data_IF_625815715128
#
_entry.id   IF_625815715128
#
_cell.length_a   1.000
_cell.length_b   1.000
_cell.length_c   1.000
_cell.angle_alpha   90.00
_cell.angle_beta   90.00
_cell.angle_gamma   90.00
#
_symmetry.space_group_name_H-M   'P 1'
#
loop_
_entity.id
_entity.type
_entity.pdbx_description
1 polymer ?
#
# COMPACT_ATOMS: atom_id res chain seq x y z
N UNK A 1 -7.62 4.91 -1.55
CA UNK A 1 -8.76 5.73 -1.50
C UNK A 1 -8.94 7.00 -0.22
N UNK A 2 -9.38 5.92 0.56
CA UNK A 2 -9.72 6.70 2.05
C UNK A 2 -8.62 7.94 2.51
N UNK A 3 -7.04 7.26 2.20
CA UNK A 3 -6.12 8.50 2.09
C UNK A 3 -6.11 9.49 1.38
N UNK A 4 -6.01 9.64 0.22
CA UNK A 4 -6.21 10.70 -0.30
C UNK A 4 -7.58 11.49 -0.22
N UNK A 5 -8.54 11.30 0.47
CA UNK A 5 -9.83 11.62 0.71
C UNK A 5 -9.64 12.38 2.05
N UNK A 6 -8.49 12.09 2.90
CA UNK A 6 -9.10 12.28 4.42
C UNK A 6 -7.42 13.34 4.62
N UNK A 7 -6.26 12.94 3.59
CA UNK A 7 -5.36 13.58 3.53
C UNK A 7 -4.60 14.85 2.57
N UNK A 8 -5.24 15.01 1.47
CA UNK A 8 -4.97 15.74 0.65
C UNK A 8 -6.14 17.02 0.39
N UNK A 9 -5.84 18.07 0.44
CA UNK A 9 -4.31 18.12 0.24
C UNK A 9 -3.74 18.76 1.68
N UNK A 10 -2.72 18.66 1.80
CA UNK A 10 -2.18 18.25 3.06
C UNK A 10 -2.10 19.95 3.53
N UNK A 11 -2.15 20.20 5.18
CA UNK A 11 -2.36 20.98 5.72
C UNK A 11 -1.12 21.65 6.80
N UNK A 12 -0.41 22.42 6.52
CA UNK A 12 0.82 22.65 7.97
C UNK A 12 2.08 22.18 6.37
N UNK A 13 2.89 22.30 7.47
CA UNK A 13 4.35 22.06 6.96
C UNK A 13 4.69 20.25 6.54
N UNK A 14 5.46 20.62 6.01
CA UNK A 14 5.98 18.60 5.39
C UNK A 14 6.28 18.20 7.29
N UNK A 15 7.19 18.92 7.91
CA UNK A 15 7.50 18.22 9.36
C UNK A 15 6.47 18.01 10.31
N UNK A 16 5.28 18.47 10.38
CA UNK A 16 4.16 18.56 11.07
C UNK A 16 3.50 17.20 10.27
N UNK A 17 3.40 17.23 9.58
CA UNK A 17 2.50 15.94 8.63
C UNK A 17 3.28 14.89 8.62
N UNK A 18 4.72 14.75 9.24
CA UNK A 18 5.42 13.05 9.50
C UNK A 18 5.46 13.05 10.42
N UNK A 19 5.34 13.71 11.59
CA UNK A 19 5.37 14.11 12.97
C UNK A 19 4.01 13.86 14.15
N UNK A 20 3.56 13.60 12.80
CA UNK A 20 1.76 13.14 13.17
C UNK A 20 1.51 11.89 12.64
N UNK A 21 1.49 11.54 11.29
CA UNK A 21 1.13 10.67 10.57
C UNK A 21 1.77 9.93 10.85
N UNK A 22 3.42 9.33 10.47
CA UNK A 22 3.88 7.92 10.78
C UNK A 22 4.32 7.40 11.83
N UNK A 23 4.48 8.11 12.67
CA UNK A 23 4.17 7.42 14.17
C UNK A 23 3.17 6.75 14.43
N UNK A 24 2.10 7.28 14.02
CA UNK A 24 0.96 6.55 14.24
C UNK A 24 0.22 5.15 13.90
N UNK A 25 1.26 5.02 12.53
CA UNK A 25 1.73 4.07 11.49
C UNK A 25 2.28 3.02 11.97
N UNK A 26 3.58 3.60 12.28
CA UNK A 26 4.61 3.10 12.77
C UNK A 26 4.85 2.57 14.40
N UNK A 27 4.40 3.12 14.81
CA UNK A 27 3.95 2.29 16.35
C UNK A 27 3.28 0.88 16.42
N UNK A 28 1.80 1.13 15.94
CA UNK A 28 1.23 -0.54 15.84
C UNK A 28 1.69 -1.43 14.96
N UNK A 29 2.36 -0.66 13.76
CA UNK A 29 3.18 -1.71 13.07
C UNK A 29 4.47 -2.37 13.47
N UNK A 30 4.86 -1.88 14.18
CA UNK A 30 6.13 -2.37 15.13
C UNK A 30 5.65 -3.30 16.33
N UNK A 31 4.69 -2.74 16.73
CA UNK A 31 4.36 -3.93 18.02
C UNK A 31 4.04 -5.33 17.20
N UNK A 32 2.63 -5.29 16.38
CA UNK A 32 1.98 -6.43 15.92
C UNK A 32 3.36 -7.01 14.97
N UNK A 33 3.87 -6.55 14.08
CA UNK A 33 5.29 -7.33 13.65
C UNK A 33 6.17 -7.67 14.70
N UNK A 34 6.54 -7.66 15.54
CA UNK A 34 7.35 -7.94 16.83
C UNK A 34 6.34 -9.06 17.49
N UNK A 35 5.10 -8.99 17.69
CA UNK A 35 3.98 -10.07 18.03
C UNK A 35 4.27 -11.25 16.78
N UNK A 36 3.52 -10.77 15.81
CA UNK A 36 3.94 -12.17 14.87
C UNK A 36 4.76 -12.85 14.30
N UNK A 37 6.25 -11.75 14.63
CA UNK A 37 7.61 -13.03 14.01
C UNK A 37 7.50 -13.73 15.68
N UNK A 38 7.57 -13.30 17.08
CA UNK A 38 7.51 -13.91 18.03
C UNK A 38 6.31 -15.32 18.53
N UNK A 39 5.89 -15.42 17.65
CA UNK A 39 4.61 -16.15 17.50
C UNK A 39 4.96 -17.16 17.53
N UNK A 40 6.16 -18.22 16.22
CA UNK A 40 6.71 -19.49 16.22
C UNK A 40 7.26 -19.87 17.55
N UNK A 41 7.81 -19.02 18.16
CA UNK A 41 8.95 -19.23 19.24
C UNK A 41 8.04 -19.33 20.70
N UNK A 42 6.92 -18.25 20.67
CA UNK A 42 6.22 -18.63 21.92
C UNK A 42 5.31 -19.84 22.06
N UNK A 43 4.82 -20.18 21.01
CA UNK A 43 3.57 -20.92 20.43
C UNK A 43 4.68 -22.70 20.87
N UNK A 44 6.18 -22.44 20.44
CA UNK A 44 6.62 -23.65 20.67
C UNK A 44 6.76 -24.27 22.30
N UNK A 45 7.39 -22.94 23.18
CA UNK A 45 7.35 -23.12 24.18
C UNK A 45 6.10 -23.63 24.75
N UNK A 46 4.50 -23.34 24.32
CA UNK A 46 3.79 -24.00 24.88
C UNK A 46 3.41 -25.20 24.67
N UNK A 47 4.54 -25.73 23.51
CA UNK A 47 4.10 -27.15 22.91
C UNK A 47 2.49 -27.20 22.40
N UNK A 48 2.52 -25.88 21.53
CA UNK A 48 1.20 -25.99 20.65
C UNK A 48 2.00 -25.97 19.23
N UNK A 49 0.97 -26.15 18.31
CA UNK A 49 1.87 -26.45 17.05
C UNK A 49 1.89 -24.77 16.28
N UNK A 50 2.84 -24.51 15.80
CA UNK A 50 3.25 -23.57 15.89
C UNK A 50 2.41 -22.71 14.16
N UNK A 51 2.44 -23.98 13.24
CA UNK A 51 2.36 -23.81 11.49
C UNK A 51 0.48 -23.70 12.18
N UNK A 52 -0.01 -24.53 13.03
CA UNK A 52 -1.80 -24.20 12.95
C UNK A 52 -1.90 -22.81 13.50
N UNK A 53 -1.27 -22.02 14.22
CA UNK A 53 -1.78 -20.83 15.00
C UNK A 53 -1.07 -19.90 13.56
N UNK A 54 0.21 -20.23 13.18
CA UNK A 54 -0.10 -19.12 11.86
C UNK A 54 -0.76 -19.32 10.77
N UNK A 55 -1.14 -20.61 10.31
CA UNK A 55 -2.12 -20.46 9.13
C UNK A 55 -3.34 -19.34 9.74
N UNK A 56 -3.62 -19.08 10.90
CA UNK A 56 -4.85 -18.42 11.04
C UNK A 56 -4.77 -17.13 10.37
N UNK A 57 -3.45 -17.04 10.42
CA UNK A 57 -3.41 -15.02 9.95
C UNK A 57 -1.85 -14.91 8.94
N UNK A 58 -1.49 -15.97 8.71
CA UNK A 58 -0.46 -15.93 7.55
C UNK A 58 -0.05 -16.87 6.53
N UNK A 59 -0.11 -17.00 5.13
CA UNK A 59 0.79 -18.15 4.34
C UNK A 59 2.06 -18.85 4.39
N UNK A 60 2.58 -18.22 5.49
CA UNK A 60 3.78 -19.16 5.81
C UNK A 60 3.71 -20.32 6.63
N UNK A 61 4.04 -21.49 6.19
CA UNK A 61 5.06 -22.56 6.69
C UNK A 61 6.01 -22.38 7.86
N UNK A 62 5.32 -22.67 9.05
CA UNK A 62 6.43 -22.23 10.08
C UNK A 62 6.73 -23.29 10.81
N UNK A 63 7.70 -24.11 10.23
CA UNK A 63 8.65 -25.01 11.87
C UNK A 63 8.63 -24.41 12.85
N UNK A 64 8.25 -24.57 14.14
CA UNK A 64 9.22 -23.83 15.35
C UNK A 64 10.40 -23.65 15.07
N UNK A 65 10.88 -22.19 15.89
CA UNK A 65 11.82 -21.53 15.83
C UNK A 65 12.38 -21.19 17.20
N UNK A 66 13.56 -20.92 17.09
CA UNK A 66 14.62 -20.46 18.63
C UNK A 66 14.27 -18.64 18.89
N UNK A 67 14.48 -18.66 19.53
CA UNK A 67 14.59 -17.29 20.17
C UNK A 67 15.52 -16.29 19.38
N UNK A 68 16.60 -17.13 18.72
CA UNK A 68 17.64 -16.22 18.01
C UNK A 68 17.00 -15.89 16.97
N UNK A 69 16.17 -16.86 16.10
CA UNK A 69 15.76 -16.91 14.68
C UNK A 69 14.65 -16.10 14.82
N UNK A 70 14.09 -15.60 16.03
CA UNK A 70 12.72 -14.83 16.42
C UNK A 70 13.21 -13.65 16.29
N UNK A 71 14.58 -13.16 16.93
CA UNK A 71 15.03 -11.70 17.51
C UNK A 71 15.85 -11.02 15.72
N UNK A 72 16.21 -12.30 15.66
CA UNK A 72 16.89 -11.88 14.15
C UNK A 72 15.83 -11.50 12.58
N UNK A 73 14.77 -11.62 13.03
CA UNK A 73 13.03 -10.69 11.84
C UNK A 73 13.15 -10.03 12.81
N UNK A 74 12.85 -9.59 14.22
CA UNK A 74 12.42 -8.35 15.05
C UNK A 74 13.33 -7.42 13.86
N UNK A 75 14.56 -7.68 14.57
CA UNK A 75 16.46 -6.66 14.02
C UNK A 75 15.45 -6.18 12.42
N UNK A 76 15.58 -7.30 11.62
CA UNK A 76 15.16 -7.06 10.81
C UNK A 76 13.81 -6.26 9.80
N UNK A 77 12.67 -5.94 10.93
CA UNK A 77 12.08 -5.47 10.82
C UNK A 77 11.79 -3.64 9.98
N UNK A 78 12.80 -3.18 10.19
CA UNK A 78 13.05 -1.59 9.40
C UNK A 78 13.20 -1.71 7.93
N UNK A 79 13.91 -2.97 7.08
CA UNK A 79 14.36 -2.97 5.72
C UNK A 79 13.93 -4.31 5.47
N UNK A 80 13.06 -5.35 6.20
CA UNK A 80 12.77 -6.46 5.48
C UNK A 80 11.59 -6.99 6.17
N UNK A 81 10.38 -6.92 5.56
CA UNK A 81 9.26 -7.91 6.15
C UNK A 81 9.40 -9.56 5.29
N UNK A 82 8.53 -10.40 6.71
CA UNK A 82 8.37 -11.77 6.86
C UNK A 82 7.04 -12.18 6.49
N UNK A 83 7.19 -13.10 5.65
CA UNK A 83 6.06 -13.90 4.70
C UNK A 83 5.03 -14.39 6.28
N UNK A 84 6.17 -14.50 7.64
CA UNK A 84 4.63 -14.82 9.02
C UNK A 84 3.50 -13.59 8.79
N UNK A 85 4.15 -12.41 8.63
CA UNK A 85 3.21 -11.74 8.54
C UNK A 85 2.76 -10.72 7.07
N UNK A 86 2.70 -11.40 6.08
CA UNK A 86 2.76 -10.88 4.75
C UNK A 86 1.47 -9.97 4.35
N UNK A 87 0.77 -9.76 5.65
CA UNK A 87 -0.48 -8.36 4.95
C UNK A 87 0.40 -7.30 5.32
N UNK A 88 1.79 -7.15 6.32
CA UNK A 88 2.42 -6.37 6.66
C UNK A 88 3.10 -5.45 5.22
N UNK A 89 3.22 -6.09 4.82
CA UNK A 89 3.80 -5.55 3.43
C UNK A 89 3.14 -3.71 3.41
N UNK A 90 1.97 -3.57 3.45
CA UNK A 90 1.24 -2.69 2.65
C UNK A 90 1.45 -1.51 3.92
N UNK A 91 1.78 -1.58 4.81
CA UNK A 91 2.39 -0.68 5.98
C UNK A 91 3.66 -0.17 5.72
N UNK A 92 4.34 -0.42 4.63
CA UNK A 92 5.76 -0.32 4.07
C UNK A 92 5.78 0.30 3.07
N UNK A 93 4.34 0.51 2.48
CA UNK A 93 3.90 1.01 0.94
C UNK A 93 3.32 2.36 1.47
N UNK A 94 2.52 2.53 2.58
CA UNK A 94 1.78 3.42 3.22
C UNK A 94 2.69 4.54 3.90
N UNK A 95 4.06 3.48 4.81
CA UNK A 95 4.92 5.17 5.24
C UNK A 95 5.45 5.57 4.03
N UNK A 96 5.74 4.67 2.68
CA UNK A 96 6.33 5.37 1.51
C UNK A 96 5.44 6.51 0.82
N UNK A 97 4.17 6.23 0.58
CA UNK A 97 3.29 6.94 0.35
C UNK A 97 3.33 8.32 1.07
N UNK A 98 2.82 8.06 2.73
CA UNK A 98 2.98 9.57 3.52
C UNK A 98 4.39 10.01 3.40
N UNK A 99 5.67 9.62 3.19
CA UNK A 99 6.83 10.47 2.62
C UNK A 99 6.50 11.27 1.82
N UNK A 100 5.75 10.81 0.65
CA UNK A 100 5.62 11.36 -0.87
C UNK A 100 4.76 12.47 -1.06
N UNK A 101 3.58 12.12 0.19
CA UNK A 101 2.25 12.76 -0.11
C UNK A 101 2.46 14.17 0.09
N UNK A 102 3.30 14.60 0.91
CA UNK A 102 3.27 16.45 0.86
C UNK A 102 4.18 17.25 -0.26
N UNK A 103 4.55 16.30 -0.91
CA UNK A 103 5.13 16.98 -2.28
C UNK A 103 4.09 16.84 -3.72
N UNK A 104 3.14 15.68 -3.54
CA UNK A 104 2.15 15.09 -3.81
C UNK A 104 0.92 16.58 -4.18
N UNK A 105 1.14 16.36 -2.98
CA UNK A 105 0.02 17.78 -2.45
C UNK A 105 0.25 19.09 -2.67
N UNK A 106 1.40 19.46 -2.56
CA UNK A 106 1.38 20.69 -3.49
C UNK A 106 1.01 20.92 -4.89
N UNK A 107 1.56 19.62 -6.04
CA UNK A 107 0.95 19.53 -7.25
C UNK A 107 -0.48 19.60 -7.02
N UNK A 108 -1.12 18.68 -6.44
CA UNK A 108 -2.64 18.79 -6.78
C UNK A 108 -3.36 19.79 -5.96
N UNK A 109 -2.84 21.02 -5.42
CA UNK A 109 -3.61 22.31 -5.07
C UNK A 109 -3.80 22.88 -5.56
N UNK A 110 -2.49 22.88 -6.83
CA UNK A 110 -2.44 23.96 -7.90
C UNK A 110 -2.88 23.11 -9.40
N UNK A 111 -3.16 22.04 -9.31
CA UNK A 111 -3.51 21.42 -10.71
C UNK A 111 -4.97 21.95 -10.81
N UNK A 112 -5.81 22.37 -11.89
CA UNK A 112 -6.67 22.32 -12.72
C UNK A 112 -7.10 20.54 -12.61
N UNK A 113 -8.82 20.64 -13.12
CA UNK A 113 -9.71 19.88 -13.13
C UNK A 113 -9.24 19.06 -14.07
N UNK A 114 -8.43 19.23 -15.40
CA UNK A 114 -8.67 18.75 -16.48
C UNK A 114 -6.88 18.05 -15.95
N UNK A 115 -5.78 18.67 -15.87
CA UNK A 115 -4.92 17.72 -15.18
C UNK A 115 -5.29 16.64 -14.48
N UNK A 116 -5.77 17.07 -13.43
CA UNK A 116 -6.02 15.62 -12.30
C UNK A 116 -6.48 14.39 -13.24
N UNK A 117 -7.62 14.59 -14.46
CA UNK A 117 -8.06 13.95 -15.07
C UNK A 117 -7.07 12.88 -16.24
N UNK A 118 -6.00 13.72 -16.76
CA UNK A 118 -4.92 13.18 -17.44
C UNK A 118 -4.51 12.48 -16.50
N UNK A 119 -3.68 12.90 -15.18
CA UNK A 119 -2.72 12.51 -14.45
C UNK A 119 -3.49 10.70 -14.02
N UNK A 120 -5.19 10.98 -13.90
CA UNK A 120 -5.96 9.58 -13.45
C UNK A 120 -5.39 9.02 -14.80
N UNK A 121 -6.05 9.38 -15.62
CA UNK A 121 -6.00 8.37 -17.08
C UNK A 121 -4.94 7.79 -17.07
N UNK A 122 -3.63 8.60 -17.26
CA UNK A 122 -2.21 7.56 -17.65
C UNK A 122 -1.95 6.71 -16.57
N UNK A 123 -2.52 7.15 -15.20
CA UNK A 123 -2.33 6.65 -14.16
C UNK A 123 -3.13 4.50 -14.38
N UNK A 124 -4.54 5.33 -15.09
CA UNK A 124 -5.52 4.13 -14.85
C UNK A 124 -5.14 3.27 -16.14
N UNK A 125 -4.58 3.88 -17.39
CA UNK A 125 -3.34 3.10 -18.27
C UNK A 125 -2.55 2.09 -17.87
N UNK A 126 -1.43 2.77 -16.99
CA UNK A 126 -0.65 2.18 -16.53
C UNK A 126 -0.48 0.16 -15.33
N UNK A 127 -2.60 1.16 -14.90
CA UNK A 127 -2.54 -0.24 -14.20
C UNK A 127 -3.25 -1.47 -15.02
N UNK A 128 -2.94 -1.65 -16.27
CA UNK A 128 -3.65 -2.18 -17.67
C UNK A 128 -2.38 -2.71 -18.29
N UNK A 129 -1.22 -2.52 -17.83
CA UNK A 129 0.04 -2.33 -18.78
C UNK A 129 0.78 -4.06 -18.50
N UNK A 130 0.61 -4.32 -17.13
CA UNK A 130 1.40 -5.82 -17.08
C UNK A 130 0.36 -6.63 -17.23
N UNK A 131 -1.31 -6.38 -17.70
CA UNK A 131 -2.07 -7.71 -18.11
C UNK A 131 -1.69 -7.68 -19.85
N UNK A 132 -1.21 -5.91 -20.27
CA UNK A 132 -1.14 -6.18 -21.26
C UNK A 132 0.23 -6.41 -22.43
N UNK A 133 1.36 -6.61 -21.23
CA UNK A 133 2.44 -7.14 -21.48
C UNK A 133 2.76 -8.37 -21.95
N UNK A 134 1.65 -9.34 -20.89
CA UNK A 134 1.72 -10.89 -20.94
C UNK A 134 0.62 -11.25 -22.16
N UNK A 135 -0.03 -10.68 -23.23
CA UNK A 135 -0.48 -11.40 -24.07
C UNK A 135 -0.19 -10.48 -25.38
N UNK A 136 0.66 -9.36 -25.04
CA UNK A 136 0.61 -9.00 -26.72
C UNK A 136 2.41 -9.10 -27.07
N UNK A 137 2.94 -8.32 -26.03
CA UNK A 137 4.77 -8.08 -25.95
C UNK A 137 5.35 -8.12 -24.73
N UNK A 138 6.14 -8.89 -24.19
CA UNK A 138 6.89 -8.90 -22.73
C UNK A 138 8.08 -7.25 -22.84
N UNK A 139 8.14 -6.56 -23.68
CA UNK A 139 8.65 -5.83 -24.05
C UNK A 139 8.32 -4.39 -24.43
N UNK A 140 6.54 -4.59 -24.06
CA UNK A 140 5.79 -3.25 -25.03
C UNK A 140 6.19 -1.83 -24.27
N UNK A 141 6.01 -0.93 -24.57
CA UNK A 141 5.89 0.45 -24.19
C UNK A 141 7.33 0.48 -23.00
N UNK A 142 7.96 -0.08 -23.69
CA UNK A 142 9.76 -0.02 -23.01
C UNK A 142 9.80 -0.92 -21.38
N UNK A 143 8.83 -2.01 -21.34
CA UNK A 143 8.73 -2.46 -19.95
C UNK A 143 10.13 -3.46 -20.40
N UNK A 144 10.44 -3.99 -18.92
CA UNK A 144 11.57 -4.77 -18.63
C UNK A 144 11.37 -5.26 -17.01
N UNK A 145 12.09 -6.26 -16.59
CA UNK A 145 12.67 -6.55 -15.52
C UNK A 145 12.65 -5.85 -14.37
N UNK A 146 13.53 -5.12 -14.22
CA UNK A 146 13.37 -3.46 -13.38
C UNK A 146 12.57 -2.74 -13.58
N UNK A 147 11.83 -2.74 -14.69
CA UNK A 147 10.59 -1.41 -14.85
C UNK A 147 9.73 -2.09 -15.71
N UNK A 148 8.86 -2.33 -14.40
CA UNK A 148 7.31 -3.33 -15.61
C UNK A 148 6.10 -2.45 -15.76
N UNK A 149 6.29 -1.17 -16.06
CA UNK A 149 5.32 -0.03 -16.19
C UNK A 149 6.08 0.69 -17.44
N UNK A 150 7.21 0.48 -17.56
CA UNK A 150 7.74 0.98 -18.95
C UNK A 150 7.48 2.62 -18.67
N UNK A 151 7.37 3.05 -19.81
CA UNK A 151 6.68 4.35 -20.68
C UNK A 151 5.91 4.96 -19.17
N UNK A 152 4.96 4.42 -18.46
CA UNK A 152 3.85 4.85 -17.46
C UNK A 152 4.68 4.56 -15.97
N UNK A 153 5.97 4.49 -15.81
CA UNK A 153 6.63 4.03 -14.57
C UNK A 153 6.51 5.17 -13.21
N UNK A 154 6.25 6.60 -13.71
CA UNK A 154 6.68 8.04 -13.15
C UNK A 154 4.42 7.86 -12.72
N UNK A 155 3.88 7.48 -13.29
CA UNK A 155 1.97 7.37 -13.01
C UNK A 155 1.79 6.52 -12.22
N UNK A 156 2.49 5.31 -11.86
CA UNK A 156 1.92 4.03 -11.69
C UNK A 156 2.10 3.86 -10.07
N UNK A 157 1.41 3.18 -9.71
CA UNK A 157 1.75 2.74 -8.42
C UNK A 157 0.01 2.94 -7.45
N UNK A 158 0.44 3.44 -6.23
CA UNK A 158 -0.71 3.48 -4.74
C UNK A 158 -1.13 5.23 -5.08
N UNK A 159 -0.17 6.08 -5.43
CA UNK A 159 -0.27 7.85 -5.29
C UNK A 159 -1.68 7.99 -6.49
N UNK A 160 -2.14 7.16 -7.43
CA UNK A 160 -3.40 7.13 -8.84
C UNK A 160 -4.57 7.06 -7.62
N UNK A 161 -4.47 6.06 -6.63
CA UNK A 161 -5.76 5.36 -5.56
C UNK A 161 -5.80 7.08 -4.98
N UNK A 162 -5.01 8.20 -4.14
CA UNK A 162 -5.30 8.83 -3.68
C UNK A 162 -6.03 9.89 -4.21
N UNK A 163 -4.83 10.36 -5.50
CA UNK A 163 -5.56 11.58 -6.37
C UNK A 163 -7.29 11.30 -6.83
N UNK A 164 -7.31 9.61 -6.73
CA UNK A 164 -9.00 9.28 -7.53
C UNK A 164 -9.78 9.67 -6.24
N UNK A 165 -9.19 9.16 -4.83
CA UNK A 165 -10.48 9.48 -4.03
C UNK A 165 -10.54 10.94 -3.23
N UNK A 166 -9.01 11.84 -3.75
CA UNK A 166 -9.36 13.00 -3.68
C UNK A 166 -10.42 14.11 -5.02
N UNK A 167 -10.21 13.13 -5.89
CA UNK A 167 -11.31 13.66 -7.35
C UNK A 167 -12.40 13.27 -6.86
N UNK A 168 -12.83 12.04 -6.39
CA UNK A 168 -14.11 11.70 -5.86
C UNK A 168 -14.52 12.99 -4.98
N UNK A 169 -13.99 13.34 -4.21
CA UNK A 169 -14.28 13.59 -3.05
C UNK A 169 -14.56 15.15 -3.52
N UNK A 170 -13.72 15.91 -4.29
CA UNK A 170 -13.92 17.19 -5.10
C UNK A 170 -14.97 17.29 -5.82
N UNK A 171 -15.43 16.39 -6.97
CA UNK A 171 -15.69 16.84 -8.04
C UNK A 171 -16.85 15.58 -8.91
N UNK A 172 -17.30 14.63 -7.90
CA UNK A 172 -18.33 13.60 -7.79
C UNK A 172 -19.25 14.14 -6.95
N UNK A 173 -20.47 14.68 -7.18
CA UNK A 173 -21.77 14.74 -6.69
C UNK A 173 -22.77 13.79 -7.08
N UNK A 174 -22.87 12.73 -6.43
CA UNK A 174 -23.46 11.54 -6.74
C UNK A 174 -24.76 11.58 -6.01
N UNK A 175 -25.73 11.05 -5.69
CA UNK A 175 -26.59 10.48 -5.08
C UNK A 175 -26.32 9.19 -4.64
N UNK A 176 -26.53 8.95 -3.15
CA UNK A 176 -25.95 7.45 -2.61
C UNK A 176 -27.16 6.56 -3.79
N UNK A 177 -27.93 6.85 -4.31
CA UNK A 177 -28.68 5.27 -5.30
C UNK A 177 -28.05 5.53 -6.65
N UNK A 178 -27.71 6.91 -6.96
CA UNK A 178 -26.60 6.68 -8.48
C UNK A 178 -24.94 6.06 -7.92
N UNK A 179 -24.63 6.13 -6.93
CA UNK A 179 -23.35 5.38 -6.27
C UNK A 179 -23.70 3.80 -6.09
N UNK A 180 -24.53 3.54 -5.61
CA UNK A 180 -24.70 1.99 -5.84
C UNK A 180 -24.91 1.22 -6.89
N UNK A 181 -25.68 2.28 -7.92
CA UNK A 181 -26.14 1.59 -8.95
C UNK A 181 -24.60 1.04 -10.09
N UNK A 182 -23.84 2.13 -9.30
CA UNK A 182 -22.60 1.86 -10.57
C UNK A 182 -21.22 1.48 -9.39
N UNK A 183 -21.28 0.87 -8.38
CA UNK A 183 -20.83 0.00 -7.23
C UNK A 183 -21.24 -0.64 -7.07
N UNK A 184 -21.98 -1.55 -6.97
CA UNK A 184 -22.85 -2.83 -7.07
C UNK A 184 -21.88 -3.74 -8.15
N UNK A 185 -22.11 -3.51 -9.53
CA UNK A 185 -21.73 -3.95 -10.59
C UNK A 185 -20.12 -4.20 -10.74
N UNK A 186 -19.74 -3.28 -10.19
CA UNK A 186 -18.15 -3.26 -9.91
C UNK A 186 -17.87 -4.11 -9.01
N UNK A 187 -18.19 -4.61 -8.08
CA UNK A 187 -18.70 -5.95 -6.98
C UNK A 187 -18.48 -7.22 -7.21
N UNK A 188 -18.81 -7.18 -8.30
CA UNK A 188 -19.23 -9.17 -9.25
C UNK A 188 -18.30 -9.35 -10.21
#
# INVERSE_FOLDING_TARGET
MLTGVLSLPVKGSMESFYQKRIPRVLFPFLIWSVLYYMTPWFTGLLGLDSSVVIKLFSWAESDSQSLADGLDKVIRIPYAFNFIACHMWYIYMLIGLYLYLPIFSAWVERATKRQKEIVLGLWALSTFLPYFTEYVSKYAFGTCEWNSFGLFYYFAGFNGYMLLGHYIQQYVNWSWRKTLSVSLPLLI
#
